data_IF_671050916979
#
_entry.id   IF_671050916979
#
_cell.length_a   1.000
_cell.length_b   1.000
_cell.length_c   1.000
_cell.angle_alpha   90.00
_cell.angle_beta   90.00
_cell.angle_gamma   90.00
#
_symmetry.space_group_name_H-M   'P 1'
#
loop_
_entity.id
_entity.type
_entity.pdbx_description
1 polymer ?
#
# COMPACT_ATOMS: atom_id res chain seq x y z
N UNK A 1 -47.91 31.36 -3.49
CA UNK A 1 -49.10 31.14 -4.11
C UNK A 1 -49.83 31.71 -5.09
N UNK A 2 -50.72 31.26 -5.96
CA UNK A 2 -51.50 32.00 -7.04
C UNK A 2 -52.50 32.77 -6.56
N UNK A 3 -52.54 33.96 -6.84
CA UNK A 3 -53.32 35.19 -6.58
C UNK A 3 -53.72 35.95 -7.76
N UNK A 4 -55.24 36.22 -8.03
CA UNK A 4 -55.31 37.18 -9.19
C UNK A 4 -56.29 38.13 -8.63
N UNK A 5 -55.13 39.44 -8.72
CA UNK A 5 -55.69 40.91 -8.12
C UNK A 5 -57.13 41.34 -9.40
N UNK A 6 -57.02 42.33 -8.32
CA UNK A 6 -58.42 42.91 -8.74
C UNK A 6 -59.19 43.23 -10.41
N UNK A 7 -57.70 43.29 -11.51
CA UNK A 7 -58.23 42.88 -12.64
C UNK A 7 -58.02 41.77 -13.41
N UNK A 8 -58.06 40.76 -12.63
CA UNK A 8 -58.23 39.30 -13.28
C UNK A 8 -57.13 38.87 -13.93
N UNK A 9 -55.78 39.17 -13.83
CA UNK A 9 -53.97 38.90 -14.36
C UNK A 9 -53.31 38.31 -13.29
N UNK A 10 -53.02 36.87 -13.49
CA UNK A 10 -52.44 36.26 -12.57
C UNK A 10 -51.22 36.43 -12.72
N UNK A 11 -50.81 36.71 -10.97
CA UNK A 11 -49.44 37.26 -10.66
C UNK A 11 -48.57 35.98 -10.05
N UNK A 12 -47.48 35.54 -10.46
CA UNK A 12 -46.84 34.25 -9.46
C UNK A 12 -45.67 35.21 -8.66
N UNK A 13 -46.59 35.28 -6.89
CA UNK A 13 -45.63 34.94 -6.46
C UNK A 13 -44.87 34.18 -6.29
N UNK A 14 -44.04 34.30 -6.49
CA UNK A 14 -42.78 33.17 -5.69
C UNK A 14 -42.41 33.38 -4.50
N UNK A 15 -43.45 32.24 -3.88
CA UNK A 15 -43.17 32.53 -1.88
C UNK A 15 -41.17 31.77 -2.17
N UNK A 16 -40.14 32.67 -2.39
CA UNK A 16 -39.11 31.93 -2.59
C UNK A 16 -38.71 31.31 -0.55
N UNK A 17 -39.18 29.83 -1.02
CA UNK A 17 -38.85 28.97 0.30
C UNK A 17 -37.97 29.14 0.67
N UNK A 18 -37.90 29.47 2.10
CA UNK A 18 -36.32 29.98 3.31
C UNK A 18 -36.03 28.68 3.16
N UNK A 19 -34.93 28.80 2.50
CA UNK A 19 -33.32 28.22 2.84
C UNK A 19 -33.88 26.59 2.40
N UNK A 20 -33.68 26.04 1.28
CA UNK A 20 -33.73 24.65 0.59
C UNK A 20 -31.76 24.23 0.81
N UNK A 21 -31.86 23.76 2.81
CA UNK A 21 -30.36 23.41 2.93
C UNK A 21 -30.27 21.97 2.80
N UNK A 22 -30.65 21.50 1.87
CA UNK A 22 -30.48 19.96 1.56
C UNK A 22 -28.98 19.81 0.41
N UNK A 23 -29.08 20.91 -0.51
CA UNK A 23 -27.50 21.03 -1.24
C UNK A 23 -26.03 21.21 -0.16
N UNK A 24 -26.77 21.86 0.59
CA UNK A 24 -25.70 22.89 1.81
C UNK A 24 -25.52 20.85 2.38
N UNK A 25 -26.18 19.99 3.07
CA UNK A 25 -26.00 18.89 4.02
C UNK A 25 -25.23 17.91 3.07
N UNK A 26 -25.78 17.76 1.33
CA UNK A 26 -25.20 16.65 0.87
C UNK A 26 -24.04 17.08 0.46
N UNK A 27 -23.31 18.81 0.53
CA UNK A 27 -22.15 19.03 0.37
C UNK A 27 -21.24 18.84 1.82
N UNK A 28 -21.73 18.81 2.81
CA UNK A 28 -21.13 18.85 4.32
C UNK A 28 -21.02 17.21 4.32
N UNK A 29 -21.56 16.23 4.07
CA UNK A 29 -21.94 14.92 4.43
C UNK A 29 -20.43 14.59 3.28
N UNK A 30 -19.77 15.12 2.21
CA UNK A 30 -18.61 14.86 1.67
C UNK A 30 -17.71 15.55 2.01
N UNK A 31 -17.30 16.47 2.39
CA UNK A 31 -16.15 17.11 3.35
C UNK A 31 -15.76 16.48 4.25
N UNK A 32 -14.33 16.29 3.44
CA UNK A 32 -12.96 15.48 4.82
C UNK A 32 -12.56 16.76 5.74
N UNK A 33 -12.69 16.92 6.60
CA UNK A 33 -12.77 18.04 7.48
C UNK A 33 -13.54 18.63 8.25
N UNK A 34 -13.00 20.24 8.48
CA UNK A 34 -13.77 21.23 9.22
C UNK A 34 -14.42 22.03 8.09
N UNK A 35 -15.90 21.55 7.86
CA UNK A 35 -16.86 22.89 7.28
C UNK A 35 -17.73 23.59 7.81
N UNK A 36 -17.94 24.60 7.67
CA UNK A 36 -18.81 25.89 8.20
C UNK A 36 -19.64 26.52 7.31
N UNK A 37 -21.27 26.41 7.44
CA UNK A 37 -22.10 26.71 6.43
C UNK A 37 -22.91 28.40 7.05
N UNK A 38 -22.92 28.93 6.32
CA UNK A 38 -23.52 30.56 6.45
C UNK A 38 -24.83 30.95 5.90
N UNK A 39 -25.73 30.94 6.53
CA UNK A 39 -27.30 31.59 5.78
C UNK A 39 -27.18 32.92 5.90
N UNK A 40 -27.63 34.26 4.96
CA UNK A 40 -27.70 35.29 5.38
C UNK A 40 -28.72 35.53 4.35
N UNK A 41 -29.95 35.39 4.45
CA UNK A 41 -30.96 35.38 3.66
C UNK A 41 -30.74 34.53 2.71
N UNK A 42 -30.98 35.17 1.01
CA UNK A 42 -30.51 33.86 -0.23
C UNK A 42 -29.21 34.33 -0.45
N UNK A 43 -28.57 34.43 0.48
CA UNK A 43 -26.94 34.17 0.31
C UNK A 43 -26.26 33.10 1.26
N UNK A 44 -25.56 31.96 0.92
CA UNK A 44 -24.83 31.25 1.93
C UNK A 44 -23.22 30.96 1.37
N UNK A 45 -22.76 31.56 2.67
CA UNK A 45 -21.33 30.88 2.59
C UNK A 45 -20.79 29.97 2.63
N UNK A 46 -19.56 29.38 2.05
CA UNK A 46 -19.50 28.19 2.51
C UNK A 46 -17.86 27.85 2.61
N UNK A 47 -17.67 27.66 3.99
CA UNK A 47 -16.12 27.93 4.17
C UNK A 47 -15.47 26.32 5.15
N UNK A 48 -14.67 25.69 3.95
CA UNK A 48 -14.02 24.41 4.40
C UNK A 48 -12.69 24.55 4.29
N UNK A 49 -11.77 24.05 5.68
CA UNK A 49 -10.58 24.12 6.24
C UNK A 49 -10.31 22.10 6.26
N UNK A 50 -9.34 21.51 5.61
CA UNK A 50 -8.87 20.52 6.05
C UNK A 50 -7.09 20.23 6.28
N UNK A 51 -7.01 19.95 6.88
CA UNK A 51 -5.26 19.29 7.09
C UNK A 51 -4.86 17.70 7.40
N UNK A 52 -4.81 17.28 6.19
CA UNK A 52 -4.10 15.76 6.07
C UNK A 52 -2.71 15.90 6.31
N UNK A 53 -2.65 14.94 7.39
CA UNK A 53 -0.90 14.01 7.29
C UNK A 53 -1.21 12.70 6.97
N UNK A 54 -0.26 12.19 6.19
CA UNK A 54 0.17 11.05 5.97
C UNK A 54 1.16 10.58 6.12
N UNK A 55 1.30 9.62 7.01
CA UNK A 55 2.88 8.94 7.43
C UNK A 55 2.77 7.38 6.97
N UNK A 56 3.36 6.93 6.25
CA UNK A 56 3.55 5.52 5.42
C UNK A 56 5.18 5.14 5.36
N UNK A 57 5.03 4.33 6.07
CA UNK A 57 6.39 3.48 6.64
C UNK A 57 6.31 1.95 5.82
N UNK A 58 7.27 1.77 4.97
CA UNK A 58 7.37 0.17 4.25
C UNK A 58 8.67 -0.79 4.63
N UNK A 59 8.95 -1.08 5.27
CA UNK A 59 10.23 -2.22 5.07
C UNK A 59 10.14 -4.04 4.84
N UNK A 60 10.78 -3.79 3.59
CA UNK A 60 10.91 -5.55 3.27
C UNK A 60 12.18 -5.77 2.89
N UNK A 61 12.38 -6.90 3.34
CA UNK A 61 13.68 -7.58 3.56
C UNK A 61 13.51 -9.15 3.12
N UNK A 62 13.84 -9.59 1.95
CA UNK A 62 13.86 -10.41 0.96
C UNK A 62 14.80 -10.98 1.47
N UNK A 63 15.01 -12.22 1.49
CA UNK A 63 16.28 -12.84 2.01
C UNK A 63 16.52 -14.29 0.88
N UNK A 64 17.32 -14.66 0.18
CA UNK A 64 17.65 -15.88 -0.67
C UNK A 64 18.83 -16.35 -0.57
N UNK A 65 18.93 -17.77 -0.43
CA UNK A 65 20.38 -18.49 -0.23
C UNK A 65 20.51 -19.08 -1.47
N UNK A 66 22.13 -19.29 -2.08
CA UNK A 66 21.88 -19.49 -3.25
C UNK A 66 23.52 -20.30 -3.50
N UNK A 67 23.65 -21.11 -4.55
CA UNK A 67 25.16 -21.27 -4.58
C UNK A 67 25.91 -20.43 -5.28
N UNK A 68 27.12 -20.49 -5.20
CA UNK A 68 28.14 -19.37 -6.08
C UNK A 68 28.15 -19.54 -7.38
N UNK A 69 28.27 -19.25 -8.18
CA UNK A 69 27.87 -18.84 -9.28
C UNK A 69 26.85 -18.86 -9.91
N UNK A 70 25.64 -19.43 -9.53
CA UNK A 70 23.98 -19.89 -9.71
C UNK A 70 23.18 -18.98 -9.81
N UNK A 71 22.69 -18.50 -10.34
CA UNK A 71 21.18 -17.67 -10.16
C UNK A 71 20.19 -18.43 -9.69
N UNK A 72 19.26 -17.46 -8.83
CA UNK A 72 18.31 -17.41 -8.29
C UNK A 72 17.43 -16.59 -8.22
N UNK A 73 15.82 -17.17 -7.90
CA UNK A 73 15.38 -16.03 -8.36
C UNK A 73 14.05 -16.10 -7.02
N UNK A 74 13.85 -15.61 -6.48
CA UNK A 74 12.37 -15.12 -5.67
C UNK A 74 11.69 -14.52 -6.09
N UNK A 75 10.37 -14.99 -6.35
CA UNK A 75 9.23 -13.85 -6.12
C UNK A 75 8.17 -14.67 -5.13
N UNK A 76 7.86 -13.31 -4.42
CA UNK A 76 7.00 -13.50 -3.41
C UNK A 76 5.65 -11.93 -4.11
N UNK A 77 4.46 -12.46 -4.41
CA UNK A 77 3.42 -11.78 -4.96
C UNK A 77 1.89 -12.24 -5.14
N UNK A 78 1.37 -11.65 -5.81
CA UNK A 78 0.33 -12.30 -6.78
C UNK A 78 -0.19 -12.05 -8.09
N UNK A 79 -0.77 -13.06 -8.99
CA UNK A 79 -0.84 -12.97 -9.99
C UNK A 79 -2.32 -12.06 -10.20
N UNK A 80 -1.87 -10.81 -11.16
CA UNK A 80 -3.24 -9.80 -11.56
C UNK A 80 -3.50 -10.04 -12.88
N UNK A 81 -4.82 -10.43 -13.07
CA UNK A 81 -5.17 -10.25 -14.65
C UNK A 81 -5.38 -8.83 -14.92
N UNK A 82 -4.99 -8.81 -16.13
CA UNK A 82 -4.93 -7.37 -17.00
C UNK A 82 -5.68 -7.31 -17.97
N UNK A 83 -6.42 -6.60 -18.62
CA UNK A 83 -7.30 -6.71 -19.95
C UNK A 83 -6.09 -6.24 -20.92
N UNK A 84 -5.38 -6.68 -21.65
CA UNK A 84 -4.92 -6.17 -22.92
C UNK A 84 -5.43 -5.52 -24.25
N UNK A 85 -6.70 -5.93 -24.44
CA UNK A 85 -7.83 -5.38 -25.40
C UNK A 85 -9.32 -5.84 -25.37
N UNK A 86 -9.93 -5.38 -25.93
CA UNK A 86 -11.00 -5.84 -26.32
C UNK A 86 -11.23 -5.73 -27.78
N UNK A 87 -11.77 -6.83 -28.37
CA UNK A 87 -12.29 -6.90 -29.73
C UNK A 87 -13.63 -6.76 -30.09
N UNK A 88 -14.10 -5.74 -30.63
CA UNK A 88 -15.85 -6.05 -30.89
C UNK A 88 -15.85 -6.69 -31.94
N UNK A 89 -16.60 -8.21 -31.90
CA UNK A 89 -17.09 -8.44 -33.23
C UNK A 89 -17.94 -8.13 -34.26
N UNK A 90 -18.17 -8.23 -35.60
CA UNK A 90 -18.34 -7.61 -36.58
C UNK A 90 -19.71 -6.26 -36.33
N UNK A 91 -20.88 -7.12 -35.10
CA UNK A 91 -22.22 -6.69 -34.93
C UNK A 91 -22.12 -6.12 -33.70
N UNK A 92 -20.59 -5.39 -32.98
CA UNK A 92 -21.40 -5.11 -31.53
C UNK A 92 -21.65 -5.97 -29.97
N UNK A 93 -22.05 -7.12 -30.75
CA UNK A 93 -22.72 -8.41 -29.81
C UNK A 93 -21.99 -9.11 -28.98
N UNK A 94 -20.72 -9.01 -28.69
CA UNK A 94 -19.61 -9.75 -27.60
C UNK A 94 -18.64 -9.43 -27.85
N UNK A 95 -18.06 -8.57 -26.81
CA UNK A 95 -16.68 -7.99 -27.01
C UNK A 95 -15.70 -9.06 -26.38
N UNK A 96 -15.10 -9.87 -26.83
CA UNK A 96 -13.78 -10.58 -26.70
C UNK A 96 -12.67 -9.56 -26.07
N UNK A 97 -12.65 -10.01 -24.71
CA UNK A 97 -11.46 -9.24 -23.98
C UNK A 97 -10.39 -10.58 -23.90
N UNK A 98 -9.34 -9.50 -24.46
CA UNK A 98 -7.89 -10.77 -23.75
C UNK A 98 -7.38 -10.60 -22.74
N UNK A 99 -7.28 -11.61 -22.09
CA UNK A 99 -6.52 -10.75 -20.13
C UNK A 99 -5.47 -11.69 -20.24
N UNK A 100 -4.27 -11.08 -20.33
CA UNK A 100 -3.00 -11.26 -19.69
C UNK A 100 -2.55 -11.09 -18.10
N UNK A 101 -1.93 -12.47 -17.76
CA UNK A 101 -1.56 -12.21 -16.24
C UNK A 101 -0.12 -11.61 -15.94
N UNK A 102 -0.18 -10.63 -14.55
CA UNK A 102 0.89 -10.49 -14.56
C UNK A 102 1.33 -10.20 -13.05
N UNK A 103 2.63 -10.34 -12.81
CA UNK A 103 3.10 -10.65 -11.58
C UNK A 103 3.46 -9.44 -10.92
N UNK A 104 2.90 -9.19 -9.17
CA UNK A 104 2.88 -8.04 -8.73
C UNK A 104 3.73 -8.28 -7.52
N UNK A 105 4.43 -7.73 -6.69
CA UNK A 105 4.54 -8.33 -6.10
C UNK A 105 6.45 -7.74 -5.66
N UNK A 106 6.93 -8.52 -4.41
CA UNK A 106 8.36 -8.49 -4.83
C UNK A 106 9.54 -9.54 -5.10
N UNK A 107 10.24 -9.34 -6.57
CA UNK A 107 10.78 -10.01 -6.87
C UNK A 107 12.36 -9.96 -6.83
N UNK A 108 13.17 -10.61 -6.24
CA UNK A 108 14.65 -11.00 -5.98
C UNK A 108 15.42 -11.88 -7.46
N UNK A 109 16.16 -11.55 -8.15
CA UNK A 109 16.94 -12.08 -8.56
C UNK A 109 18.57 -11.86 -8.66
N UNK A 110 18.94 -12.86 -8.33
CA UNK A 110 20.31 -12.69 -8.07
C UNK A 110 21.85 -13.60 -8.01
N UNK A 111 22.60 -13.15 -8.87
CA UNK A 111 23.35 -14.10 -9.15
C UNK A 111 25.10 -13.93 -8.56
N UNK A 112 25.49 -14.21 -7.76
CA UNK A 112 26.14 -14.16 -6.82
C UNK A 112 27.51 -14.63 -6.95
N UNK A 113 29.24 -14.37 -7.47
CA UNK A 113 30.63 -14.42 -7.48
C UNK A 113 31.03 -14.32 -6.28
N UNK A 114 31.84 -15.43 -5.72
CA UNK A 114 32.65 -15.31 -4.61
C UNK A 114 33.72 -14.56 -4.68
N UNK A 115 34.82 -13.41 -4.71
CA UNK A 115 35.94 -13.35 -5.01
C UNK A 115 37.07 -13.41 -4.11
N UNK A 116 38.49 -13.75 -4.38
CA UNK A 116 39.18 -13.59 -3.52
C UNK A 116 39.29 -12.58 -2.35
N UNK A 117 39.67 -12.44 -1.21
CA UNK A 117 39.93 -11.67 -0.02
C UNK A 117 38.11 -11.70 0.56
N UNK A 118 36.92 -12.75 0.66
CA UNK A 118 35.88 -12.95 0.87
C UNK A 118 35.03 -11.73 0.81
N UNK A 119 35.41 -11.32 -0.68
CA UNK A 119 34.27 -10.16 -1.71
C UNK A 119 33.40 -11.03 -2.16
N UNK A 120 32.27 -11.00 -2.42
CA UNK A 120 31.00 -10.92 -2.99
C UNK A 120 30.90 -10.18 -3.98
N UNK A 121 30.54 -10.31 -5.24
CA UNK A 121 30.18 -9.95 -6.46
C UNK A 121 28.85 -9.84 -7.14
N UNK A 122 27.80 -9.16 -7.15
CA UNK A 122 26.44 -9.95 -6.93
C UNK A 122 25.99 -9.04 -8.38
N UNK A 123 25.16 -9.89 -9.50
CA UNK A 123 24.46 -9.37 -10.18
C UNK A 123 23.15 -9.33 -9.55
N UNK A 124 22.37 -8.41 -9.42
CA UNK A 124 21.35 -8.10 -8.79
C UNK A 124 20.19 -7.23 -9.74
N UNK A 125 18.79 -8.15 -9.81
CA UNK A 125 17.72 -7.45 -10.50
C UNK A 125 16.56 -7.59 -9.31
N UNK A 126 15.99 -6.16 -8.87
CA UNK A 126 15.23 -6.23 -7.69
C UNK A 126 13.74 -5.36 -8.24
N UNK A 127 12.88 -6.19 -8.15
CA UNK A 127 11.73 -5.68 -8.68
C UNK A 127 10.91 -5.77 -7.74
N UNK A 128 9.98 -4.41 -7.25
CA UNK A 128 8.93 -4.46 -6.38
C UNK A 128 7.87 -3.81 -7.11
N UNK A 129 6.70 -4.26 -7.19
CA UNK A 129 5.49 -3.57 -7.80
C UNK A 129 4.06 -3.92 -6.47
N UNK A 130 3.58 -3.33 -6.51
CA UNK A 130 2.34 -2.58 -6.03
C UNK A 130 0.93 -2.72 -6.76
N UNK A 131 -0.21 -3.13 -6.55
CA UNK A 131 -1.17 -2.80 -7.11
C UNK A 131 -1.78 -1.60 -6.63
N UNK A 132 -1.82 -0.24 -7.62
CA UNK A 132 -3.05 0.97 -7.24
C UNK A 132 -3.69 0.81 -8.07
N UNK A 133 -4.90 1.84 -7.11
CA UNK A 133 -6.08 2.40 -7.29
C UNK A 133 -6.30 2.94 -8.95
N UNK A 134 -7.22 2.37 -9.76
CA UNK A 134 -7.21 2.33 -11.14
C UNK A 134 -7.65 4.09 -11.60
N UNK A 135 -7.99 5.07 -10.54
CA UNK A 135 -8.23 6.54 -10.31
C UNK A 135 -8.48 6.91 -12.43
N UNK A 136 -8.98 6.47 -12.59
CA UNK A 136 -9.64 6.81 -14.24
C UNK A 136 -9.14 6.14 -15.34
N UNK A 137 -8.20 5.17 -15.37
CA UNK A 137 -7.91 4.43 -16.39
C UNK A 137 -8.64 3.50 -16.07
N UNK A 138 -8.82 2.85 -17.31
CA UNK A 138 -9.34 1.61 -18.13
C UNK A 138 -9.22 0.39 -17.68
N UNK A 139 -8.07 0.31 -16.86
CA UNK A 139 -7.60 -0.93 -16.04
C UNK A 139 -6.63 -0.65 -14.75
N UNK A 140 -6.35 -1.47 -14.06
CA UNK A 140 -5.75 -1.64 -12.72
C UNK A 140 -4.25 -0.85 -13.30
N UNK A 141 -3.52 0.26 -12.61
CA UNK A 141 -2.29 0.48 -12.51
C UNK A 141 -1.36 0.05 -11.54
N UNK A 142 -0.20 -0.33 -11.82
CA UNK A 142 1.00 -1.00 -10.91
C UNK A 142 2.12 0.40 -10.90
N UNK A 143 2.15 0.32 -9.24
CA UNK A 143 3.49 1.23 -9.64
C UNK A 143 4.81 0.05 -8.96
N UNK A 144 5.53 0.25 -10.12
CA UNK A 144 6.89 -0.33 -10.06
C UNK A 144 7.78 0.46 -9.78
N UNK A 145 8.71 -0.17 -8.90
CA UNK A 145 10.04 0.35 -8.09
C UNK A 145 11.04 -1.20 -8.29
N UNK A 146 12.00 -0.55 -9.84
CA UNK A 146 13.09 -1.31 -10.55
C UNK A 146 14.75 -0.98 -10.19
N UNK A 147 15.54 -1.97 -9.36
CA UNK A 147 16.87 -1.51 -10.05
C UNK A 147 17.55 -2.55 -10.64
N UNK A 148 18.65 -2.90 -11.84
CA UNK A 148 19.41 -3.43 -11.97
C UNK A 148 20.56 -2.94 -11.65
N UNK A 149 21.76 -3.88 -11.05
CA UNK A 149 22.93 -3.26 -10.52
C UNK A 149 23.87 -4.38 -10.71
N UNK A 150 25.14 -3.82 -10.62
CA UNK A 150 26.47 -5.08 -10.11
C UNK A 150 27.30 -4.52 -9.29
N UNK A 151 27.43 -4.67 -7.85
CA UNK A 151 28.41 -4.46 -7.07
C UNK A 151 28.89 -5.37 -6.25
N UNK A 152 30.26 -4.74 -5.69
CA UNK A 152 31.48 -5.99 -5.33
C UNK A 152 30.81 -5.36 -3.83
N UNK A 153 30.69 -6.27 -2.90
CA UNK A 153 30.40 -5.95 -1.12
C UNK A 153 31.31 -7.11 -0.36
N UNK A 154 31.80 -6.81 0.45
CA UNK A 154 32.63 -7.46 1.55
C UNK A 154 31.60 -8.71 2.24
N UNK A 155 31.99 -9.58 2.82
CA UNK A 155 31.01 -10.67 3.56
C UNK A 155 30.64 -9.96 4.70
N UNK A 156 29.51 -9.82 4.69
CA UNK A 156 28.85 -9.54 5.81
C UNK A 156 28.62 -8.09 5.82
N UNK A 157 29.39 -7.23 5.10
CA UNK A 157 29.02 -5.84 5.09
C UNK A 157 27.33 -5.37 4.24
N UNK A 158 27.03 -4.59 4.88
CA UNK A 158 25.62 -3.96 3.76
C UNK A 158 26.38 -2.61 3.61
N UNK A 159 25.77 -2.76 1.62
CA UNK A 159 26.50 -1.61 1.25
C UNK A 159 24.56 -1.07 0.34
N UNK A 160 24.39 0.60 0.21
CA UNK A 160 23.47 0.75 -0.13
C UNK A 160 23.64 0.81 -2.03
N UNK A 161 23.01 0.29 -2.82
CA UNK A 161 22.21 -0.33 -4.08
C UNK A 161 22.12 0.98 -4.95
N UNK A 162 21.24 1.70 -3.85
CA UNK A 162 20.53 2.92 -4.49
C UNK A 162 19.31 3.51 -3.59
N UNK A 163 18.49 4.33 -4.45
CA UNK A 163 17.59 5.08 -3.62
C UNK A 163 16.90 6.12 -4.20
N UNK A 164 15.79 6.65 -4.09
CA UNK A 164 14.92 7.84 -4.22
C UNK A 164 14.78 9.06 -3.43
N UNK A 165 15.17 9.90 -3.69
CA UNK A 165 14.24 11.42 -2.78
C UNK A 165 13.74 12.12 -3.56
N UNK A 166 12.09 12.02 -3.04
CA UNK A 166 11.35 12.76 -3.95
C UNK A 166 10.75 13.51 -3.34
N UNK A 167 10.29 14.91 -3.62
CA UNK A 167 9.70 16.09 -2.57
C UNK A 167 8.92 16.54 -3.79
N UNK A 168 7.37 16.27 -4.08
CA UNK A 168 6.51 17.45 -4.35
C UNK A 168 5.79 18.37 -3.97
N UNK A 169 5.85 19.48 -4.31
CA UNK A 169 4.49 20.40 -3.76
C UNK A 169 3.65 20.94 -4.54
N UNK A 170 2.63 20.91 -4.43
CA UNK A 170 1.41 21.59 -5.65
C UNK A 170 0.64 22.48 -4.75
N UNK A 171 0.51 23.84 -5.12
CA UNK A 171 0.38 25.01 -4.92
C UNK A 171 -0.99 25.17 -5.81
N UNK A 172 -2.44 25.57 -5.38
CA UNK A 172 -3.42 25.77 -6.59
C UNK A 172 -3.90 26.72 -5.51
N UNK A 173 -4.39 28.57 -5.90
CA UNK A 173 -4.96 29.27 -5.67
C UNK A 173 -5.75 29.86 -6.82
N UNK A 174 -7.13 29.57 -6.31
CA UNK A 174 -8.17 30.10 -7.01
C UNK A 174 -8.73 31.35 -6.22
N UNK A 175 -8.95 32.67 -6.68
CA UNK A 175 -9.62 33.78 -6.20
C UNK A 175 -10.15 34.93 -7.23
N UNK A 176 -10.69 35.79 -6.63
CA UNK A 176 -11.77 36.83 -7.07
C UNK A 176 -10.26 37.83 -7.48
N UNK A 177 -10.23 38.35 -8.93
CA UNK A 177 -9.37 39.21 -8.80
C UNK A 177 -9.58 40.61 -8.14
N UNK A 178 -9.00 41.52 -7.09
CA UNK A 178 -9.12 42.68 -6.44
C UNK A 178 -9.37 41.98 -5.14
N UNK A 179 -10.35 41.52 -4.33
CA UNK A 179 -11.24 41.46 -3.65
C UNK A 179 -10.79 40.52 -3.09
N UNK A 180 -9.91 39.20 -3.36
CA UNK A 180 -8.93 38.02 -3.32
C UNK A 180 -7.50 38.95 -2.38
N UNK A 181 -7.08 39.82 -3.58
CA UNK A 181 -6.26 40.60 -2.59
C UNK A 181 -5.95 41.34 -1.49
N UNK A 182 -7.25 41.70 -0.67
CA UNK A 182 -7.08 42.67 0.22
C UNK A 182 -6.43 41.98 1.16
N UNK A 183 -5.73 42.47 2.02
CA UNK A 183 -5.04 41.75 3.36
C UNK A 183 -6.23 41.45 4.41
N UNK A 184 -6.59 40.41 5.32
CA UNK A 184 -7.32 40.48 6.22
C UNK A 184 -8.94 39.75 5.62
N UNK A 185 -8.98 40.21 4.70
CA UNK A 185 -10.28 40.39 3.89
C UNK A 185 -10.36 39.15 2.78
N UNK A 186 -9.36 39.09 2.02
CA UNK A 186 -8.86 38.17 0.96
C UNK A 186 -9.46 36.69 1.25
N UNK A 187 -8.91 36.59 2.07
CA UNK A 187 -9.23 35.13 2.99
C UNK A 187 -10.28 34.30 2.21
N UNK A 188 -11.71 35.30 2.03
CA UNK A 188 -13.09 34.96 2.12
C UNK A 188 -13.51 34.98 0.68
N UNK A 189 -12.52 35.50 0.13
CA UNK A 189 -12.80 35.35 -1.15
C UNK A 189 -11.18 34.41 -2.58
N UNK A 190 -10.83 33.95 -1.84
CA UNK A 190 -9.71 32.94 -2.13
C UNK A 190 -10.35 31.07 -1.47
N UNK A 191 -9.65 30.35 -2.74
CA UNK A 191 -9.30 28.96 -2.35
C UNK A 191 -8.21 28.56 -2.16
N UNK A 192 -7.24 28.34 -1.38
CA UNK A 192 -6.13 27.90 -1.57
C UNK A 192 -5.76 26.03 -1.07
N UNK A 193 -5.47 25.27 -2.08
CA UNK A 193 -4.56 23.84 -1.87
C UNK A 193 -3.60 23.57 -1.65
N UNK A 194 -2.91 23.16 -0.95
CA UNK A 194 -1.31 23.08 -0.83
C UNK A 194 -1.22 21.61 -0.39
N UNK A 195 -0.58 20.87 -1.47
CA UNK A 195 -0.26 19.43 -0.69
C UNK A 195 1.22 19.65 -1.42
N UNK A 196 1.88 18.59 -0.15
CA UNK A 196 3.60 18.47 -0.31
C UNK A 196 3.54 17.08 0.11
N UNK A 197 4.21 16.51 -1.14
CA UNK A 197 4.68 14.71 -1.05
C UNK A 197 5.91 14.27 -1.08
N UNK A 198 6.33 13.80 0.07
CA UNK A 198 7.52 13.58 0.24
C UNK A 198 7.96 12.17 0.01
N UNK A 199 8.55 11.43 -0.62
CA UNK A 199 8.84 9.63 -1.07
C UNK A 199 10.13 9.75 -1.05
N UNK A 200 10.58 8.61 0.17
CA UNK A 200 11.98 8.35 0.06
C UNK A 200 12.07 7.11 0.38
N UNK A 201 13.28 6.25 -0.68
CA UNK A 201 13.15 4.78 -1.23
C UNK A 201 14.70 4.75 -0.73
N UNK A 202 15.46 3.61 -0.12
CA UNK A 202 16.82 3.01 -0.33
C UNK A 202 16.51 1.82 -0.18
N UNK A 203 17.72 1.20 -1.13
CA UNK A 203 17.98 -0.08 -1.38
C UNK A 203 18.75 -0.16 -0.59
N UNK A 204 19.17 -1.75 -0.09
CA UNK A 204 20.42 -2.28 0.64
C UNK A 204 20.48 -3.85 0.48
N UNK A 205 21.64 -3.88 0.25
CA UNK A 205 22.05 -5.65 0.20
C UNK A 205 23.31 -5.75 1.61
N UNK A 206 23.15 -6.95 1.71
CA UNK A 206 24.13 -7.83 2.36
C UNK A 206 24.31 -9.23 2.05
N UNK A 207 25.71 -9.37 1.36
CA UNK A 207 25.84 -10.75 0.88
C UNK A 207 26.10 -11.52 2.24
N UNK A 208 26.12 -12.77 2.92
CA UNK A 208 26.53 -13.56 3.78
C UNK A 208 27.25 -15.29 3.27
N UNK A 209 28.40 -15.08 3.45
CA UNK A 209 29.20 -16.44 2.97
C UNK A 209 28.60 -17.17 3.49
N UNK A 210 28.39 -18.26 3.11
CA UNK A 210 27.82 -19.52 4.12
C UNK A 210 29.01 -20.78 3.44
N UNK A 211 30.32 -20.93 4.24
CA UNK A 211 31.31 -21.87 3.70
C UNK A 211 31.39 -23.19 3.98
N UNK A 212 30.90 -23.19 5.57
CA UNK A 212 30.73 -24.46 6.18
C UNK A 212 29.53 -25.08 6.56
N UNK A 213 28.99 -25.95 7.12
CA UNK A 213 28.07 -26.82 7.65
C UNK A 213 27.43 -25.75 8.45
N UNK A 214 28.55 -25.63 9.54
CA UNK A 214 28.34 -24.77 11.08
C UNK A 214 27.62 -23.99 10.91
N UNK A 215 28.05 -22.99 9.91
CA UNK A 215 27.54 -21.27 9.57
C UNK A 215 26.65 -21.55 8.80
N UNK A 216 26.49 -22.13 7.95
CA UNK A 216 24.68 -22.62 7.58
C UNK A 216 23.79 -23.08 8.68
N UNK A 217 24.24 -23.99 9.41
CA UNK A 217 23.17 -23.94 10.20
C UNK A 217 23.13 -23.16 11.77
N UNK A 218 23.97 -22.13 11.93
CA UNK A 218 23.90 -21.36 13.07
C UNK A 218 23.01 -20.10 11.81
N UNK A 219 23.32 -19.76 11.12
CA UNK A 219 22.16 -19.31 10.10
C UNK A 219 20.43 -19.58 9.94
N UNK A 220 20.60 -20.82 9.65
CA UNK A 220 19.24 -21.61 9.72
C UNK A 220 18.59 -21.11 11.29
N UNK A 221 19.45 -21.77 12.33
CA UNK A 221 18.83 -21.93 13.37
C UNK A 221 18.25 -20.84 13.97
N UNK A 222 19.19 -19.68 13.91
CA UNK A 222 18.80 -18.38 14.33
C UNK A 222 17.77 -17.81 13.99
N UNK A 223 17.34 -17.75 12.40
CA UNK A 223 16.18 -17.53 11.58
C UNK A 223 14.91 -18.24 12.07
N UNK A 224 15.32 -19.45 12.35
CA UNK A 224 13.81 -20.25 12.85
C UNK A 224 13.31 -20.46 14.53
N UNK A 225 14.29 -20.25 14.79
CA UNK A 225 14.11 -19.79 16.45
C UNK A 225 13.79 -18.43 16.81
N UNK A 226 13.57 -17.40 15.68
CA UNK A 226 12.98 -16.13 15.49
C UNK A 226 11.21 -16.15 15.20
N UNK A 227 11.48 -16.99 14.47
CA UNK A 227 9.85 -17.53 13.82
C UNK A 227 9.50 -17.98 15.03
N UNK A 228 9.96 -19.41 15.66
CA UNK A 228 9.67 -19.90 16.59
C UNK A 228 8.81 -18.98 18.09
N UNK A 229 9.50 -18.14 17.99
CA UNK A 229 9.54 -17.43 19.59
C UNK A 229 8.50 -16.52 19.29
N UNK A 230 8.13 -15.68 17.64
CA UNK A 230 6.89 -15.01 17.43
C UNK A 230 5.89 -15.87 17.42
N UNK A 231 5.59 -17.32 17.05
CA UNK A 231 4.95 -17.94 16.84
C UNK A 231 4.25 -18.23 18.76
N UNK A 232 5.06 -18.78 19.56
CA UNK A 232 4.77 -18.80 20.95
C UNK A 232 4.33 -17.55 21.71
N UNK A 233 4.51 -16.77 21.03
CA UNK A 233 4.31 -15.03 21.88
C UNK A 233 3.15 -15.02 21.45
N UNK A 234 2.48 -14.75 20.04
CA UNK A 234 1.12 -15.17 19.21
C UNK A 234 0.24 -16.17 20.03
N UNK A 235 0.91 -17.30 20.19
CA UNK A 235 -0.23 -18.20 20.94
C UNK A 235 -0.40 -18.17 22.65
N UNK A 236 0.59 -17.61 23.25
CA UNK A 236 0.25 -17.13 24.86
C UNK A 236 -0.54 -15.92 24.61
N UNK A 237 -0.54 -15.11 23.51
CA UNK A 237 -2.01 -13.89 23.80
C UNK A 237 -3.28 -14.61 23.18
N UNK A 238 -3.20 -15.52 22.73
CA UNK A 238 -4.66 -16.02 22.36
C UNK A 238 -5.38 -15.34 21.28
N UNK A 239 -6.30 -15.96 20.69
CA UNK A 239 -7.58 -15.21 19.68
C UNK A 239 -8.51 -15.45 20.94
N UNK A 240 -8.73 -14.37 20.82
CA UNK A 240 -9.61 -13.49 21.98
C UNK A 240 -11.18 -14.93 21.56
N UNK A 241 -11.27 -15.49 20.02
CA UNK A 241 -12.49 -16.03 19.74
C UNK A 241 -12.24 -17.47 19.29
N UNK A 242 -11.04 -17.94 19.74
CA UNK A 242 -10.89 -19.60 19.46
C UNK A 242 -10.13 -20.22 20.81
N UNK A 243 -10.19 -20.82 21.17
CA UNK A 243 -9.86 -21.63 22.01
C UNK A 243 -8.92 -23.12 21.43
N UNK A 244 -8.19 -22.35 20.61
CA UNK A 244 -7.69 -23.55 19.32
C UNK A 244 -6.30 -23.34 19.50
N UNK A 245 -5.67 -24.13 19.96
CA UNK A 245 -3.85 -24.53 20.02
C UNK A 245 -3.30 -23.82 18.83
N UNK A 246 -2.75 -22.73 18.51
CA UNK A 246 -2.14 -22.04 17.76
C UNK A 246 -0.81 -22.98 16.89
N UNK A 247 -0.84 -23.42 15.51
CA UNK A 247 0.31 -24.13 15.58
C UNK A 247 1.70 -23.31 15.36
N UNK A 248 2.22 -24.22 16.22
CA UNK A 248 4.05 -23.69 16.25
C UNK A 248 4.89 -24.61 16.07
N UNK A 249 5.82 -24.18 15.17
CA UNK A 249 7.00 -24.87 14.80
C UNK A 249 7.88 -25.50 15.96
N UNK A 250 7.78 -26.98 15.61
CA UNK A 250 8.82 -27.32 16.67
C UNK A 250 10.73 -26.50 17.65
N UNK A 251 10.86 -27.70 18.16
CA UNK A 251 11.81 -26.85 18.06
C UNK A 251 13.14 -26.93 17.54
N UNK A 252 14.25 -26.47 17.03
CA UNK A 252 15.13 -26.98 15.95
C UNK A 252 15.87 -28.23 16.12
N UNK A 253 15.99 -28.74 15.51
CA UNK A 253 16.38 -29.79 15.36
C UNK A 253 15.27 -31.18 15.95
N UNK A 254 14.28 -30.88 16.54
CA UNK A 254 13.38 -31.43 16.57
C UNK A 254 12.42 -32.36 15.26
N UNK A 255 12.06 -33.53 14.83
CA UNK A 255 10.98 -33.20 13.67
C UNK A 255 9.48 -33.10 14.48
N UNK A 256 8.93 -32.87 13.28
CA UNK A 256 7.63 -32.23 13.86
C UNK A 256 6.76 -33.48 15.11
N UNK A 257 6.85 -32.21 16.32
CA UNK A 257 6.29 -33.16 17.76
C UNK A 257 4.73 -33.40 16.77
N UNK A 258 4.25 -34.47 17.19
CA UNK A 258 2.63 -34.49 17.09
C UNK A 258 1.80 -33.57 17.56
N UNK A 259 0.59 -33.40 17.81
CA UNK A 259 0.10 -32.42 19.16
C UNK A 259 -0.42 -33.01 20.20
N UNK A 260 -0.93 -31.82 21.05
CA UNK A 260 -0.55 -32.99 22.45
C UNK A 260 -1.76 -34.06 22.58
N UNK A 261 -2.83 -33.83 22.36
CA UNK A 261 -3.91 -34.67 21.95
C UNK A 261 -3.74 -36.16 21.20
N UNK A 262 -2.69 -35.83 19.93
CA UNK A 262 -2.57 -37.20 19.48
C UNK A 262 -1.50 -37.92 20.19
N UNK A 263 -0.30 -37.45 20.78
CA UNK A 263 0.68 -37.38 21.53
C UNK A 263 -0.16 -38.57 22.70
N UNK A 264 -1.24 -38.23 23.44
CA UNK A 264 -1.76 -38.67 24.72
C UNK A 264 -2.57 -39.91 24.14
N UNK A 265 -3.20 -39.82 22.88
CA UNK A 265 -4.19 -40.94 22.39
C UNK A 265 -2.81 -41.94 22.04
N UNK A 266 -1.83 -41.75 21.12
CA UNK A 266 -1.19 -43.19 21.09
C UNK A 266 0.14 -43.68 22.37
N UNK A 267 0.08 -43.03 23.47
CA UNK A 267 0.53 -43.28 24.90
C UNK A 267 -0.36 -44.03 25.39
N UNK A 268 -1.69 -43.96 25.32
CA UNK A 268 -2.87 -44.51 25.54
C UNK A 268 -2.77 -46.04 25.45
N UNK A 269 -3.08 -46.01 23.75
CA UNK A 269 -2.75 -47.03 23.00
C UNK A 269 -1.70 -48.42 23.04
N UNK A 270 -0.52 -47.69 23.49
CA UNK A 270 1.02 -48.40 23.55
C UNK A 270 0.65 -49.07 25.14
N UNK A 271 -0.50 -48.25 25.88
CA UNK A 271 -0.35 -49.45 27.30
C UNK A 271 -1.32 -50.30 27.92
N UNK A 272 -2.05 -50.78 26.26
CA UNK A 272 -2.55 -51.93 26.46
C UNK A 272 -2.25 -52.72 25.02
#
# INVERSE_FOLDING_TARGET
QHGTDSSGKPYTTETTESGDLAPMATFLGGVKGAAAAIALGDWTALVTAVQSNRNVNVLSTPNITVLDNQEANLSVGQEVPVTTGSQTGSNNDNPFTTVERKDVGIQLKVTPQINEGDSVQMKIEQVVSQVADANGAVDIRFDKRELTTSVLVKDGNMIALGGLMQEKTLESEQKVPILGDIPVLGALFRSTNNQTEKTNLMIFIRPTILRDGMSADGMTQRKYNYIRAQQLYQADKGMRLMDAEMPVIPKYGDDMALPAEVRAFISQLEKH
#
